data_IF_312205194201
#
_entry.id   IF_312205194201
#
_cell.length_a   1.000
_cell.length_b   1.000
_cell.length_c   1.000
_cell.angle_alpha   90.00
_cell.angle_beta   90.00
_cell.angle_gamma   90.00
#
_symmetry.space_group_name_H-M   'P 1'
#
loop_
_entity.id
_entity.type
_entity.pdbx_description
1 polymer ?
#
# COMPACT_ATOMS: atom_id res chain seq x y z
N UNK A 1 -27.12 14.87 -8.33
CA UNK A 1 -26.66 13.18 -8.23
C UNK A 1 -26.11 12.94 -7.39
N UNK A 2 -26.12 12.14 -6.44
CA UNK A 2 -25.18 11.28 -5.49
C UNK A 2 -24.81 9.89 -5.64
N UNK A 3 -23.46 9.26 -5.30
CA UNK A 3 -23.38 7.97 -5.36
C UNK A 3 -23.54 6.90 -4.12
N UNK A 4 -23.41 5.64 -4.55
CA UNK A 4 -24.65 5.05 -3.82
C UNK A 4 -23.48 3.23 -3.78
N UNK A 5 -22.75 3.66 -3.97
CA UNK A 5 -21.71 2.31 -4.26
C UNK A 5 -21.72 1.35 -2.63
N UNK A 6 -21.96 1.87 -1.77
CA UNK A 6 -21.90 1.01 -0.36
C UNK A 6 -23.47 1.78 0.88
N UNK A 7 -24.34 2.23 -0.13
CA UNK A 7 -25.33 2.84 0.56
C UNK A 7 -26.13 2.21 2.14
N UNK A 8 -26.12 1.00 1.74
CA UNK A 8 -26.36 0.01 3.23
C UNK A 8 -25.20 -0.78 3.74
N UNK A 9 -24.09 -0.41 3.83
CA UNK A 9 -22.61 -1.00 4.35
C UNK A 9 -22.25 -0.59 4.94
N UNK A 10 -21.97 -0.70 6.52
CA UNK A 10 -21.23 -0.41 7.57
C UNK A 10 -19.67 -0.90 7.44
N UNK A 11 -18.99 0.56 7.08
CA UNK A 11 -17.67 0.21 6.86
C UNK A 11 -16.99 -0.19 8.75
N UNK A 12 -16.29 -1.49 8.98
CA UNK A 12 -15.45 -1.67 9.22
C UNK A 12 -14.35 -0.46 9.59
N UNK A 13 -13.73 0.00 11.38
CA UNK A 13 -12.93 0.73 12.07
C UNK A 13 -11.55 0.60 10.67
N UNK A 14 -10.98 1.45 10.37
CA UNK A 14 -9.52 1.35 9.28
C UNK A 14 -8.69 0.76 9.89
N UNK A 15 -8.30 0.66 11.17
CA UNK A 15 -7.37 -0.29 11.82
C UNK A 15 -7.26 -1.26 12.06
N UNK A 16 -8.88 -1.84 12.48
CA UNK A 16 -9.27 -3.72 12.31
C UNK A 16 -9.19 -4.11 10.98
N UNK A 17 -9.65 -3.21 9.75
CA UNK A 17 -9.00 -3.61 8.13
C UNK A 17 -7.55 -3.46 7.78
N UNK A 18 -7.01 -2.27 8.48
CA UNK A 18 -5.15 -2.70 8.35
C UNK A 18 -5.21 -3.80 9.02
N UNK A 19 -5.18 -4.40 10.14
CA UNK A 19 -4.49 -5.26 10.94
C UNK A 19 -4.90 -6.61 10.29
N UNK A 20 -6.00 -6.91 10.01
CA UNK A 20 -6.87 -8.08 9.37
C UNK A 20 -6.10 -8.23 7.50
N UNK A 21 -5.84 -7.24 7.03
CA UNK A 21 -5.24 -7.71 5.46
C UNK A 21 -3.58 -7.99 6.18
N UNK A 22 -2.99 -6.88 7.18
CA UNK A 22 -1.45 -7.12 7.44
C UNK A 22 -1.23 -8.79 7.76
N UNK A 23 -1.86 -9.15 9.08
CA UNK A 23 -2.05 -10.69 9.39
C UNK A 23 -2.41 -11.49 8.50
N UNK A 24 -3.09 -11.30 7.35
CA UNK A 24 -3.43 -12.17 6.29
C UNK A 24 -2.44 -12.86 5.97
N UNK A 25 -1.51 -11.14 5.15
CA UNK A 25 -0.50 -11.63 3.84
C UNK A 25 0.86 -11.91 5.09
N UNK A 26 0.79 -11.44 6.37
CA UNK A 26 2.12 -12.25 6.80
C UNK A 26 1.82 -13.83 6.96
N UNK A 27 0.76 -14.38 7.78
CA UNK A 27 0.44 -16.02 7.62
C UNK A 27 0.51 -16.47 6.05
N UNK A 28 0.22 -15.73 5.36
CA UNK A 28 0.37 -16.71 3.88
C UNK A 28 1.80 -16.54 3.53
N UNK A 29 2.66 -15.81 3.82
CA UNK A 29 4.17 -15.38 3.59
C UNK A 29 4.74 -16.59 4.86
N UNK A 30 4.41 -16.96 5.99
CA UNK A 30 5.23 -17.27 7.27
C UNK A 30 5.00 -18.54 6.83
N UNK A 31 4.18 -19.21 6.35
CA UNK A 31 3.50 -20.46 5.86
C UNK A 31 4.74 -20.99 4.48
N UNK A 32 5.52 -20.08 4.37
CA UNK A 32 6.39 -20.00 2.55
C UNK A 32 5.40 -19.87 1.25
N UNK A 33 4.75 -19.58 1.73
CA UNK A 33 3.37 -18.75 0.41
C UNK A 33 3.51 -17.98 -0.47
N UNK A 34 2.62 -18.16 -1.60
CA UNK A 34 3.08 -16.61 -2.13
C UNK A 34 1.83 -16.01 -2.65
N UNK A 35 1.66 -14.49 -1.83
CA UNK A 35 0.44 -13.63 -1.66
C UNK A 35 -0.23 -12.74 -2.92
N UNK A 36 -0.49 -12.99 -3.53
CA UNK A 36 -1.34 -12.52 -4.65
C UNK A 36 -2.54 -11.36 -4.39
N UNK A 37 -1.93 -10.08 -4.92
CA UNK A 37 -3.00 -9.31 -4.53
C UNK A 37 -3.70 -8.65 -5.72
N UNK A 38 -4.47 -8.73 -6.24
CA UNK A 38 -5.13 -8.21 -7.09
C UNK A 38 -5.63 -6.73 -7.33
N UNK A 39 -5.02 -5.68 -7.51
CA UNK A 39 -5.51 -4.28 -7.67
C UNK A 39 -5.44 -3.56 -9.09
N UNK A 40 -6.19 -2.55 -8.90
CA UNK A 40 -5.54 -1.49 -10.28
C UNK A 40 -4.17 -0.93 -9.76
N UNK A 41 -3.93 -0.30 -11.00
CA UNK A 41 -2.24 -0.07 -11.00
C UNK A 41 -2.38 0.93 -10.16
N UNK A 42 -3.47 1.85 -10.44
CA UNK A 42 -4.03 3.62 -9.17
C UNK A 42 -4.99 3.58 -8.61
N UNK A 43 -5.14 4.38 -7.36
CA UNK A 43 -6.06 4.33 -6.05
C UNK A 43 -5.60 3.62 -5.32
N UNK A 44 -6.41 2.95 -5.19
CA UNK A 44 -6.01 1.53 -3.50
C UNK A 44 -4.83 0.44 -3.51
N UNK A 45 -4.09 0.75 -4.73
CA UNK A 45 -2.82 0.38 -4.34
C UNK A 45 -1.73 0.81 -4.02
N UNK A 46 -1.80 2.36 -4.19
CA UNK A 46 -0.93 2.87 -3.16
C UNK A 46 -0.86 3.15 -1.80
N UNK A 47 -2.39 2.82 -1.35
CA UNK A 47 -2.38 2.76 0.09
C UNK A 47 -2.20 1.52 0.42
N UNK A 48 -2.28 0.30 -0.09
CA UNK A 48 -1.66 -1.12 0.43
C UNK A 48 -0.66 -1.01 0.52
N UNK A 49 0.50 -0.24 -0.47
CA UNK A 49 2.12 -0.27 -0.86
C UNK A 49 2.74 0.04 0.43
N UNK A 50 1.98 1.16 0.71
CA UNK A 50 2.11 2.17 1.98
C UNK A 50 2.00 1.13 3.49
N UNK A 51 0.56 0.90 3.23
CA UNK A 51 0.35 -0.28 4.95
C UNK A 51 1.77 -1.43 4.83
N UNK A 52 1.90 -1.97 3.54
CA UNK A 52 2.84 -2.81 3.95
C UNK A 52 4.47 -2.66 3.93
N UNK A 53 4.73 -1.75 2.86
CA UNK A 53 6.38 -1.24 3.53
C UNK A 53 6.74 -0.36 5.12
N UNK A 54 5.22 -0.23 5.74
CA UNK A 54 5.14 0.38 7.19
C UNK A 54 5.29 -1.23 7.77
N UNK A 55 4.19 -1.80 7.46
CA UNK A 55 4.32 -3.23 8.16
C UNK A 55 5.87 -4.26 8.03
N UNK A 56 6.61 -4.36 6.94
CA UNK A 56 8.06 -4.49 6.82
C UNK A 56 8.77 -4.27 7.17
N UNK A 57 8.67 -2.76 7.83
CA UNK A 57 9.91 -1.90 8.66
C UNK A 57 9.46 -2.21 9.81
N UNK A 58 8.52 -2.42 10.53
CA UNK A 58 8.12 -2.84 11.59
C UNK A 58 8.60 -4.41 12.08
N UNK A 59 8.66 -5.57 11.44
CA UNK A 59 8.61 -6.54 11.64
C UNK A 59 10.14 -6.95 10.14
N UNK A 60 11.26 -7.08 11.20
CA UNK A 60 12.56 -7.70 10.58
C UNK A 60 12.66 -9.17 10.00
N UNK A 61 11.86 -10.04 10.48
CA UNK A 61 11.84 -10.83 9.96
C UNK A 61 10.85 -11.39 8.66
N UNK A 62 10.22 -9.97 8.29
CA UNK A 62 9.56 -10.37 6.61
C UNK A 62 10.54 -9.73 5.83
N UNK A 63 11.47 -9.15 6.64
CA UNK A 63 12.71 -8.18 5.17
C UNK A 63 13.27 -8.96 4.59
N UNK A 64 13.08 -10.31 4.52
CA UNK A 64 13.72 -11.19 3.74
C UNK A 64 13.08 -12.05 2.37
N UNK A 65 11.55 -11.35 2.35
CA UNK A 65 10.77 -11.44 2.19
C UNK A 65 10.31 -10.57 0.51
N UNK A 66 10.48 -10.70 -0.35
CA UNK A 66 10.22 -9.87 -1.67
C UNK A 66 8.49 -9.39 -1.88
N UNK A 67 8.64 -8.08 -1.60
CA UNK A 67 7.27 -7.54 -2.44
C UNK A 67 7.37 -6.84 -3.50
N UNK A 68 6.58 -7.42 -4.18
CA UNK A 68 6.78 -6.99 -6.13
C UNK A 68 5.32 -5.70 -6.33
N UNK A 69 5.24 -5.27 -7.03
CA UNK A 69 5.00 -4.27 -7.86
C UNK A 69 4.96 -4.46 -9.22
N UNK A 70 3.86 -5.35 -9.34
CA UNK A 70 3.80 -6.31 -10.81
C UNK A 70 2.76 -4.95 -11.93
N UNK A 71 3.26 -3.87 -12.79
CA UNK A 71 2.18 -3.46 -13.44
C UNK A 71 3.55 -2.12 -14.20
N UNK A 72 3.50 -2.50 -15.53
CA UNK A 72 4.14 -1.51 -16.25
C UNK A 72 3.79 0.05 -15.88
N UNK A 73 2.53 0.19 -15.70
CA UNK A 73 2.07 1.78 -15.37
C UNK A 73 2.97 2.31 -13.58
N UNK A 74 3.33 1.02 -13.19
CA UNK A 74 3.45 1.63 -11.53
C UNK A 74 4.66 2.94 -11.44
N UNK A 75 5.58 2.72 -12.52
CA UNK A 75 6.65 3.64 -12.21
C UNK A 75 6.35 5.14 -12.85
N UNK A 76 5.22 4.97 -14.26
CA UNK A 76 4.29 6.21 -14.57
C UNK A 76 3.78 7.07 -13.31
N UNK A 77 2.92 5.92 -12.92
CA UNK A 77 1.45 6.38 -11.84
C UNK A 77 2.44 6.87 -10.58
N UNK A 78 3.47 6.43 -10.08
CA UNK A 78 4.51 6.69 -8.78
C UNK A 78 5.34 8.29 -9.40
N UNK A 79 5.37 8.54 -10.32
CA UNK A 79 5.88 10.07 -10.69
C UNK A 79 4.99 11.19 -10.54
N UNK A 80 3.90 10.52 -10.68
CA UNK A 80 2.18 11.50 -10.75
C UNK A 80 2.13 11.61 -9.33
N UNK A 81 2.00 10.88 -8.57
CA UNK A 81 2.02 10.68 -6.77
C UNK A 81 2.69 11.52 -6.17
N UNK A 82 4.02 11.27 -6.68
CA UNK A 82 5.31 12.64 -6.63
C UNK A 82 5.43 13.48 -6.41
N UNK A 83 4.47 13.94 -7.48
CA UNK A 83 4.44 15.29 -8.48
C UNK A 83 3.37 16.31 -7.79
N UNK A 84 2.20 15.73 -7.25
CA UNK A 84 1.19 16.58 -7.40
C UNK A 84 1.13 15.77 -5.56
N UNK A 85 1.70 16.36 -4.95
CA UNK A 85 1.71 16.02 -3.41
C UNK A 85 0.54 16.67 -2.96
N UNK A 86 0.67 18.16 -2.94
CA UNK A 86 -0.42 19.31 -2.17
C UNK A 86 -1.84 19.23 -2.39
N UNK A 87 -1.73 17.70 -3.12
CA UNK A 87 -3.56 16.75 -3.47
C UNK A 87 -3.47 15.83 -1.98
N UNK A 88 -2.78 15.58 -1.58
CA UNK A 88 -2.72 14.40 -0.87
C UNK A 88 -2.93 15.25 0.88
N UNK A 89 -3.34 13.90 2.19
CA UNK A 89 -3.68 14.65 2.75
C UNK A 89 -2.28 15.14 3.87
N UNK A 90 -2.59 16.14 4.94
CA UNK A 90 -1.73 16.62 5.65
C UNK A 90 -0.79 15.39 6.22
N UNK A 91 -0.68 14.55 6.73
CA UNK A 91 0.11 14.00 6.99
C UNK A 91 1.20 13.43 6.12
N UNK A 92 0.62 13.12 4.87
CA UNK A 92 1.43 13.07 4.17
C UNK A 92 2.19 14.38 3.19
N UNK A 93 1.52 15.41 3.41
CA UNK A 93 2.20 16.59 3.15
C UNK A 93 3.42 16.82 4.08
N UNK A 94 2.95 16.08 5.36
CA UNK A 94 4.13 16.90 6.41
C UNK A 94 5.47 16.34 6.44
N UNK A 95 4.98 14.67 5.70
CA UNK A 95 6.30 13.16 6.12
C UNK A 95 6.87 14.09 4.60
N UNK A 96 6.62 14.16 3.49
CA UNK A 96 7.49 14.38 2.17
C UNK A 96 8.52 15.35 2.14
N UNK A 97 8.05 16.29 3.30
CA UNK A 97 9.50 17.16 3.67
C UNK A 97 10.36 16.56 4.90
N UNK A 98 10.28 15.32 5.24
CA UNK A 98 11.59 14.45 6.04
C UNK A 98 12.05 13.25 4.87
N UNK A 99 10.91 13.00 4.20
CA UNK A 99 11.39 11.34 3.07
C UNK A 99 10.07 10.68 2.65
N UNK A 100 10.34 11.00 1.68
CA UNK A 100 9.12 10.73 0.11
C UNK A 100 8.71 9.36 0.64
N UNK A 101 6.95 9.61 1.12
CA UNK A 101 6.90 8.13 1.55
C UNK A 101 6.30 7.39 0.15
N UNK A 102 6.50 7.69 -0.95
CA UNK A 102 6.41 6.85 -2.12
C UNK A 102 7.83 6.26 -2.57
N UNK A 103 8.62 6.45 -2.38
CA UNK A 103 10.01 5.39 -1.96
C UNK A 103 9.96 4.89 -1.54
N UNK A 104 9.23 3.57 -1.69
CA UNK A 104 9.40 1.94 -0.80
C UNK A 104 10.89 1.40 -0.57
N UNK A 105 11.22 1.21 0.37
CA UNK A 105 11.86 0.35 0.86
C UNK A 105 11.99 -1.19 0.66
N UNK A 106 10.72 -1.50 1.01
CA UNK A 106 10.84 -2.85 0.84
C UNK A 106 9.75 -3.64 -0.46
N UNK A 107 9.58 -2.58 -1.42
CA UNK A 107 8.75 -2.66 -2.44
C UNK A 107 9.60 -2.87 -3.47
N UNK A 108 9.67 -3.24 -4.57
CA UNK A 108 10.45 -4.06 -5.77
C UNK A 108 9.18 -4.14 -6.97
N UNK A 109 9.82 -2.65 -8.10
CA UNK A 109 8.86 -3.04 -9.70
C UNK A 109 9.06 -4.45 -9.93
N UNK A 110 8.34 -5.20 -10.36
CA UNK A 110 8.59 -5.87 -11.48
C UNK A 110 8.73 -5.73 -12.58
N UNK A 111 9.93 -6.18 -13.66
CA UNK A 111 10.50 -5.97 -14.65
C UNK A 111 9.59 -6.90 -15.89
#
# INVERSE_FOLDING_TARGET
>A
MIESTYGVSIHEPRESRESRFTTTVHTIVGRGGRCLIPVFALGRAQELLLILDEYWELHPELREIPIYYASALAKKCMSVYQTYTHAMNERIQRQISISNPFQFKHISNLK
#
